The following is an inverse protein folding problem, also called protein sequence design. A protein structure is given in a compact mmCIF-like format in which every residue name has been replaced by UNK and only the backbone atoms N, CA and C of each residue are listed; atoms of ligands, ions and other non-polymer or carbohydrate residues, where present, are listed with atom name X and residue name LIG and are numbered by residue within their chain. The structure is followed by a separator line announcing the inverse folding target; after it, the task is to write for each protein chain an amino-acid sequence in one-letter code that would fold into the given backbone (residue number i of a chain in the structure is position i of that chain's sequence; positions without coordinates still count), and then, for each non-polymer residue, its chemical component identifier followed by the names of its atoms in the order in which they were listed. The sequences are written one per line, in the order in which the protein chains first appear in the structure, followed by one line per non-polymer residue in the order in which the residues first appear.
data_IF_634545490530
#
_entry.id   IF_634545490530
#
_cell.length_a   1.000
_cell.length_b   1.000
_cell.length_c   1.000
_cell.angle_alpha   90.00
_cell.angle_beta   90.00
_cell.angle_gamma   90.00
#
_symmetry.space_group_name_H-M   'P 1'
#
loop_
_entity.id
_entity.type
_entity.pdbx_description
1 polymer ?
#
# COMPACT_ATOMS: atom_id res chain seq x y z
N UNK A 1 9.59 13.57 16.31
CA UNK A 1 8.51 11.53 16.43
C UNK A 1 7.63 12.24 15.77
N UNK A 2 6.74 13.20 16.35
CA UNK A 2 5.46 13.74 15.61
C UNK A 2 5.68 13.45 14.38
N UNK A 3 6.91 13.83 13.55
CA UNK A 3 7.05 14.17 11.99
C UNK A 3 7.06 12.69 11.40
N UNK A 4 7.53 11.71 12.10
CA UNK A 4 7.54 10.43 11.62
C UNK A 4 5.68 9.86 11.97
N UNK A 5 5.29 9.96 12.69
CA UNK A 5 4.10 9.36 13.01
C UNK A 5 2.91 10.39 12.07
N UNK A 6 3.33 10.75 11.05
CA UNK A 6 2.22 11.92 9.82
C UNK A 6 2.88 10.91 8.55
N UNK A 7 4.13 10.75 8.81
CA UNK A 7 4.90 9.92 7.25
C UNK A 7 4.25 8.31 7.11
N UNK A 8 3.91 8.10 8.48
CA UNK A 8 3.21 6.17 8.24
C UNK A 8 1.76 6.54 7.95
N UNK A 9 1.59 7.72 8.61
CA UNK A 9 -0.37 7.87 8.17
C UNK A 9 -0.46 9.45 8.25
N UNK A 10 -1.36 9.96 7.24
CA UNK A 10 -1.56 11.34 7.42
C UNK A 10 -2.82 11.42 8.50
N UNK A 11 -3.69 10.60 8.58
CA UNK A 11 -4.47 10.22 9.58
C UNK A 11 -4.07 10.04 11.19
N UNK A 12 -3.90 11.01 11.96
CA UNK A 12 -2.95 11.22 12.93
C UNK A 12 -3.56 10.31 13.92
N UNK A 13 -4.93 9.59 13.98
CA UNK A 13 -4.83 8.53 15.15
C UNK A 13 -4.67 7.13 15.04
N UNK A 14 -5.27 6.60 14.26
CA UNK A 14 -3.90 5.05 13.75
C UNK A 14 -3.21 5.21 13.95
N UNK A 15 -2.15 6.10 13.03
CA UNK A 15 -0.92 6.88 13.68
C UNK A 15 -0.34 6.44 14.52
N UNK A 16 -0.80 7.23 15.83
CA UNK A 16 -0.47 6.88 16.80
C UNK A 16 -0.78 5.85 17.80
N UNK A 17 -1.75 4.86 17.56
CA UNK A 17 -2.29 3.62 18.01
C UNK A 17 -1.13 2.67 17.78
N UNK A 18 -1.19 2.60 16.23
CA UNK A 18 0.63 1.84 15.88
C UNK A 18 1.41 2.45 16.47
N UNK A 19 1.72 3.38 16.69
CA UNK A 19 3.10 3.92 16.96
C UNK A 19 3.30 3.56 18.69
N UNK A 20 2.17 4.40 19.30
CA UNK A 20 2.19 3.00 21.18
C UNK A 20 2.29 1.72 21.19
N UNK A 21 1.45 0.88 20.46
CA UNK A 21 1.53 -0.18 19.92
C UNK A 21 3.60 -0.46 19.46
N UNK A 22 3.87 0.10 18.97
CA UNK A 22 5.36 -0.45 18.58
C UNK A 22 5.95 0.01 19.65
N UNK A 23 6.04 1.11 20.43
CA UNK A 23 6.45 1.63 21.54
C UNK A 23 6.56 0.27 22.35
N UNK A 24 5.25 0.30 23.04
CA UNK A 24 4.68 -0.82 23.79
C UNK A 24 5.90 -2.53 23.60
N UNK A 25 5.59 -2.58 22.47
CA UNK A 25 6.31 -4.15 21.63
C UNK A 25 8.24 -3.77 22.00
N UNK A 26 8.64 -2.26 21.79
CA UNK A 26 10.21 -2.31 21.66
C UNK A 26 9.94 -1.85 23.71
N UNK A 27 9.55 -1.86 24.40
CA UNK A 27 10.01 -1.46 26.02
C UNK A 27 9.50 -2.87 26.84
N UNK A 28 8.70 -3.92 25.98
CA UNK A 28 8.58 -4.41 26.87
C UNK A 28 9.49 -5.46 27.57
N UNK A 29 10.52 -5.68 27.29
CA UNK A 29 11.96 -5.81 28.21
C UNK A 29 13.27 -5.79 27.48
N UNK A 30 14.77 -6.40 28.22
CA UNK A 30 15.81 -6.31 27.31
C UNK A 30 16.02 -7.48 26.65
N UNK A 31 14.93 -8.43 25.57
CA UNK A 31 15.18 -8.98 25.02
C UNK A 31 15.71 -8.69 23.74
N UNK A 32 16.37 -9.57 22.76
CA UNK A 32 16.79 -9.38 21.59
C UNK A 32 15.85 -8.82 20.44
N UNK A 33 14.28 -9.33 21.03
CA UNK A 33 13.44 -9.18 20.28
C UNK A 33 12.85 -7.49 20.29
N UNK A 34 12.63 -7.17 21.40
CA UNK A 34 12.30 -5.40 21.65
C UNK A 34 13.13 -5.11 21.58
N UNK A 35 14.79 -5.47 21.38
CA UNK A 35 16.05 -3.94 21.44
C UNK A 35 15.85 -4.17 19.32
N UNK A 36 15.69 -5.19 18.95
CA UNK A 36 14.97 -5.18 17.12
C UNK A 36 14.10 -4.60 17.14
N UNK A 37 12.92 -4.39 17.40
CA UNK A 37 12.28 -3.28 17.32
C UNK A 37 12.42 -1.81 17.61
N UNK A 38 13.52 -1.66 18.58
CA UNK A 38 13.81 -0.37 19.17
C UNK A 38 14.40 0.42 18.32
N UNK A 39 15.50 -0.43 17.22
CA UNK A 39 16.52 -0.17 16.49
C UNK A 39 16.17 0.03 15.37
N UNK A 40 14.83 -0.77 14.76
CA UNK A 40 14.17 -0.35 13.23
C UNK A 40 13.18 0.78 13.76
N UNK A 41 12.90 1.35 15.20
CA UNK A 41 12.45 2.60 15.03
C UNK A 41 13.16 3.58 15.24
N UNK A 42 14.07 3.36 15.21
CA UNK A 42 15.27 4.38 15.39
C UNK A 42 15.88 4.94 14.43
N UNK A 43 16.03 3.29 13.42
CA UNK A 43 16.54 3.75 11.80
C UNK A 43 15.61 4.56 11.21
N UNK A 44 14.39 4.16 11.13
CA UNK A 44 13.24 4.78 10.44
C UNK A 44 13.27 6.47 10.85
N UNK A 45 13.25 6.71 12.19
CA UNK A 45 13.07 8.02 12.70
C UNK A 45 14.21 8.49 11.91
N UNK A 46 15.47 8.22 12.11
CA UNK A 46 16.54 8.83 11.60
C UNK A 46 16.64 9.11 10.36
N UNK A 47 16.07 8.01 9.25
CA UNK A 47 15.85 8.61 8.10
C UNK A 47 15.12 9.07 7.51
N UNK A 48 13.70 10.09 8.30
CA UNK A 48 12.97 10.36 8.14
C UNK A 48 13.83 11.89 8.66
N UNK A 49 14.10 12.15 9.61
CA UNK A 49 14.68 13.03 9.73
C UNK A 49 15.51 13.77 9.72
N UNK A 50 16.60 13.21 9.02
CA UNK A 50 18.04 13.46 8.29
C UNK A 50 18.51 13.08 7.19
N UNK A 51 17.50 12.41 6.65
CA UNK A 51 17.57 11.31 5.30
C UNK A 51 18.89 10.30 5.18
N UNK A 52 19.13 9.98 4.19
CA UNK A 52 20.06 9.40 4.07
C UNK A 52 21.21 9.54 4.45
N UNK A 53 21.76 8.91 6.02
CA UNK A 53 23.18 8.44 6.50
C UNK A 53 23.04 7.54 6.83
N UNK A 54 25.29 7.25 7.25
CA UNK A 54 25.17 5.96 7.70
C UNK A 54 24.82 5.44 8.81
N UNK A 55 24.32 6.25 9.63
CA UNK A 55 23.54 6.15 10.92
C UNK A 55 22.20 5.49 10.87
N UNK A 56 21.58 5.85 9.60
CA UNK A 56 20.56 5.05 9.30
C UNK A 56 20.71 3.57 8.94
N UNK A 57 21.63 3.47 8.11
CA UNK A 57 22.32 2.15 7.72
C UNK A 57 22.44 1.48 9.03
N UNK A 58 23.64 1.90 9.93
CA UNK A 58 23.84 1.33 11.01
C UNK A 58 23.11 0.89 12.02
N UNK A 59 21.84 1.36 12.14
CA UNK A 59 20.25 1.19 12.95
C UNK A 59 19.59 0.11 12.46
N UNK A 60 19.79 -0.20 11.20
CA UNK A 60 19.51 -0.95 10.45
C UNK A 60 19.95 -2.23 10.59
N UNK A 61 21.24 -2.41 10.30
CA UNK A 61 21.77 -3.66 10.61
C UNK A 61 22.23 -3.97 11.79
N UNK A 62 21.73 -3.41 12.74
CA UNK A 62 21.89 -3.59 13.71
C UNK A 62 20.17 -3.93 14.22
N UNK A 63 19.70 -3.91 13.95
CA UNK A 63 17.96 -4.09 14.29
C UNK A 63 17.92 -5.73 13.44
N UNK A 64 18.69 -5.89 12.42
CA UNK A 64 18.54 -6.99 11.47
C UNK A 64 19.56 -8.14 12.17
N UNK A 65 20.35 -7.40 13.21
CA UNK A 65 21.29 -8.35 13.66
C UNK A 65 20.82 -8.80 15.04
N UNK A 66 19.94 -7.94 15.78
CA UNK A 66 19.43 -8.29 17.29
C UNK A 66 18.09 -9.40 16.52
N UNK A 67 17.85 -9.20 15.66
CA UNK A 67 16.17 -10.09 14.78
C UNK A 67 16.99 -11.53 14.55
N UNK A 68 17.99 -11.25 14.03
CA UNK A 68 18.88 -13.11 13.86
C UNK A 68 18.97 -13.42 14.71
N UNK A 69 19.40 -12.47 16.35
CA UNK A 69 19.63 -13.02 17.54
C UNK A 69 18.79 -14.02 18.71
N UNK A 70 17.60 -13.10 18.39
CA UNK A 70 16.16 -13.28 18.49
C UNK A 70 15.90 -15.02 18.41
N UNK A 71 15.77 -14.59 16.73
CA UNK A 71 15.49 -16.10 16.00
C UNK A 71 15.74 -17.35 16.14
N UNK A 72 17.46 -16.97 16.86
CA UNK A 72 18.22 -18.27 17.35
C UNK A 72 17.64 -18.84 18.72
N UNK A 73 16.88 -18.11 19.42
CA UNK A 73 16.38 -18.52 20.82
C UNK A 73 14.91 -19.68 20.86
N UNK A 74 14.37 -19.87 19.03
CA UNK A 74 13.15 -19.63 19.06
C UNK A 74 12.15 -19.18 19.39
N UNK A 75 11.17 -18.88 18.80
CA UNK A 75 9.98 -17.83 18.88
C UNK A 75 9.14 -18.95 19.81
N UNK A 76 9.03 -18.36 21.08
CA UNK A 76 8.09 -18.89 22.06
C UNK A 76 6.92 -18.74 22.18
N UNK A 77 6.70 -17.56 22.31
CA UNK A 77 5.63 -16.24 22.82
C UNK A 77 5.37 -15.48 21.66
N UNK A 78 3.67 -15.31 21.70
CA UNK A 78 3.14 -14.37 20.55
C UNK A 78 3.54 -13.08 20.46
N UNK A 79 3.87 -12.36 21.74
CA UNK A 79 4.81 -11.12 21.77
C UNK A 79 5.77 -11.27 20.92
N UNK A 80 6.59 -12.42 21.09
CA UNK A 80 8.00 -11.92 20.06
C UNK A 80 7.61 -11.90 18.96
N UNK A 81 6.09 -12.62 18.28
CA UNK A 81 6.13 -13.07 17.05
C UNK A 81 5.39 -11.68 16.41
N UNK A 82 4.83 -10.94 17.22
CA UNK A 82 4.41 -9.74 17.03
C UNK A 82 5.38 -8.45 16.89
N UNK A 83 6.64 -8.89 17.85
CA UNK A 83 8.06 -7.75 18.33
C UNK A 83 8.76 -8.24 16.57
N UNK A 84 8.93 -9.86 15.96
CA UNK A 84 9.23 -9.90 14.76
C UNK A 84 8.35 -9.53 13.19
N UNK A 85 6.89 -9.75 13.48
CA UNK A 85 5.82 -8.75 12.83
C UNK A 85 6.41 -7.24 12.77
N UNK A 86 6.29 -6.30 13.56
CA UNK A 86 6.65 -5.09 13.81
C UNK A 86 8.01 -5.21 12.76
N UNK A 87 9.28 -5.67 13.40
CA UNK A 87 10.94 -5.31 13.05
C UNK A 87 10.15 -5.03 11.11
N UNK A 88 10.21 -6.43 10.99
CA UNK A 88 9.86 -6.72 9.49
C UNK A 88 8.93 -5.45 8.89
N UNK A 89 8.29 -5.30 9.48
CA UNK A 89 7.01 -3.96 8.95
C UNK A 89 8.16 -2.56 8.90
N UNK A 90 8.46 -2.24 9.77
CA UNK A 90 9.60 -1.22 9.73
C UNK A 90 10.46 -1.11 8.79
N UNK A 91 11.14 -2.55 8.39
CA UNK A 91 12.27 -2.12 7.29
C UNK A 91 11.46 -2.47 6.29
N UNK A 92 10.56 -2.77 6.08
CA UNK A 92 9.54 -2.97 4.99
C UNK A 92 9.63 -1.29 4.40
N UNK A 93 9.14 -0.83 5.66
CA UNK A 93 8.72 0.81 5.50
C UNK A 93 10.22 1.46 5.39
N UNK A 94 11.27 0.92 5.89
CA UNK A 94 12.45 1.93 5.75
C UNK A 94 13.00 1.75 3.95
N UNK A 95 12.87 0.46 3.54
CA UNK A 95 13.16 0.40 2.24
C UNK A 95 12.28 0.76 1.34
N UNK A 96 10.75 0.93 1.80
CA UNK A 96 9.69 2.01 0.64
C UNK A 96 9.86 3.11 0.94
N UNK A 97 10.26 3.99 1.65
CA UNK A 97 10.62 5.25 1.68
C UNK A 97 12.51 5.73 1.35
N UNK A 98 13.19 4.54 1.03
CA UNK A 98 14.22 4.60 0.37
C UNK A 98 14.67 3.65 -0.46
N UNK A 99 14.10 3.77 -1.56
CA UNK A 99 14.79 2.49 -2.48
C UNK A 99 16.57 3.00 -2.48
N UNK A 100 17.43 2.04 -2.45
CA UNK A 100 18.79 1.97 -2.51
C UNK A 100 19.05 1.63 -3.90
N UNK A 101 19.54 2.20 -4.81
CA UNK A 101 19.46 1.51 -6.02
C UNK A 101 19.94 0.20 -5.96
N UNK A 102 20.51 0.09 -5.17
CA UNK A 102 21.06 -1.27 -5.03
C UNK A 102 20.68 -2.21 -4.00
N UNK A 103 19.27 -1.35 -3.65
CA UNK A 103 18.98 -3.14 -2.47
C UNK A 103 17.32 -2.50 -3.00
N UNK A 104 16.87 -4.02 -3.22
CA UNK A 104 15.31 -3.86 -3.13
C UNK A 104 14.98 -5.11 -2.27
N UNK A 105 14.62 -4.71 -0.95
CA UNK A 105 14.43 -5.67 -0.04
C UNK A 105 13.14 -6.10 0.99
N UNK A 106 12.08 -4.73 0.73
CA UNK A 106 10.79 -4.66 0.94
C UNK A 106 10.32 -5.35 1.09
N UNK A 107 10.49 -6.68 -0.09
CA UNK A 107 9.36 -7.51 -0.27
C UNK A 107 9.60 -9.05 0.45
N UNK A 108 10.72 -8.93 0.93
CA UNK A 108 11.65 -10.04 1.71
C UNK A 108 11.18 -9.51 2.93
N UNK A 109 11.04 -8.34 3.90
CA UNK A 109 10.91 -8.01 4.96
C UNK A 109 9.12 -8.14 5.33
N UNK A 110 8.53 -7.73 4.07
CA UNK A 110 6.86 -8.33 3.80
C UNK A 110 6.77 -9.50 3.77
N UNK A 111 7.17 -10.35 3.15
CA UNK A 111 7.49 -12.19 3.44
C UNK A 111 7.75 -12.52 4.45
N UNK A 112 8.59 -12.07 5.11
CA UNK A 112 8.69 -12.83 6.54
C UNK A 112 8.08 -12.26 7.75
N UNK A 113 7.73 -10.92 7.77
CA UNK A 113 6.52 -10.84 8.69
C UNK A 113 5.21 -11.63 8.38
N UNK A 114 4.98 -11.66 6.82
CA UNK A 114 3.38 -12.42 6.68
C UNK A 114 3.56 -13.77 7.37
N UNK A 115 4.66 -14.26 7.12
CA UNK A 115 5.44 -16.03 7.60
C UNK A 115 4.70 -15.84 8.76
N UNK A 116 5.72 -15.09 9.62
CA UNK A 116 5.39 -14.77 11.35
C UNK A 116 4.16 -14.84 11.74
N UNK A 117 3.45 -14.07 11.00
CA UNK A 117 1.80 -14.10 11.27
C UNK A 117 1.09 -15.10 10.82
N UNK A 118 1.75 -15.46 10.48
CA UNK A 118 0.69 -17.32 10.25
C UNK A 118 1.38 -18.35 11.12
N UNK A 119 2.31 -18.25 11.88
CA UNK A 119 2.54 -19.16 12.99
C UNK A 119 1.91 -18.99 13.91
N UNK A 120 1.18 -17.77 14.33
CA UNK A 120 0.19 -17.25 15.57
C UNK A 120 -1.23 -17.78 14.80
N UNK A 121 -1.78 -17.68 13.50
CA UNK A 121 -3.17 -17.69 13.42
C UNK A 121 -3.25 -19.75 13.32
N UNK A 122 -2.04 -20.51 13.17
CA UNK A 122 -2.06 -21.97 13.15
C UNK A 122 -2.03 -22.28 14.76
N UNK A 123 -2.06 -21.34 15.53
CA UNK A 123 -1.57 -21.63 17.31
C UNK A 123 -2.56 -21.51 18.28
N UNK A 124 -3.88 -20.77 17.66
CA UNK A 124 -5.08 -20.73 18.20
C UNK A 124 -5.30 -19.18 19.39
N UNK A 125 -4.55 -18.77 19.52
CA UNK A 125 -4.22 -17.91 20.35
C UNK A 125 -3.92 -15.96 20.18
N UNK A 126 -3.85 -14.94 20.86
CA UNK A 126 -5.59 -14.63 21.31
C UNK A 126 -6.11 -12.94 20.70
N UNK A 127 -7.24 -12.42 21.26
CA UNK A 127 -7.59 -10.92 21.42
C UNK A 127 -7.30 -10.14 20.49
N UNK A 128 -7.27 -10.19 19.30
CA UNK A 128 -6.78 -8.72 17.80
C UNK A 128 -6.88 -7.18 18.23
N UNK A 129 -7.25 -7.15 19.52
CA UNK A 129 -7.90 -5.32 19.28
C UNK A 129 -6.74 -5.03 19.93
N UNK A 130 -5.30 -5.00 20.66
CA UNK A 130 -4.14 -4.62 20.59
C UNK A 130 -2.88 -4.48 19.35
N UNK A 131 -3.88 -5.62 18.50
CA UNK A 131 -2.45 -5.35 17.19
C UNK A 131 -3.12 -5.35 15.83
N UNK A 132 -4.61 -5.22 16.34
CA UNK A 132 -5.12 -4.61 14.39
C UNK A 132 -4.56 -3.85 13.95
N UNK A 133 -3.70 -2.48 14.54
CA UNK A 133 -2.71 -1.61 13.45
C UNK A 133 -1.86 -2.33 12.70
N UNK A 134 -0.71 -3.55 13.47
CA UNK A 134 -0.33 -3.92 12.54
C UNK A 134 -0.70 -4.95 11.85
N UNK A 135 -1.21 -5.73 11.97
CA UNK A 135 -1.87 -6.46 10.79
C UNK A 135 -2.44 -6.22 9.56
N UNK A 136 -3.06 -4.53 9.61
CA UNK A 136 -3.99 -4.00 8.87
C UNK A 136 -2.63 -3.46 7.88
N UNK A 137 -1.59 -2.94 8.94
CA UNK A 137 -0.33 -2.43 7.86
C UNK A 137 0.50 -3.50 6.95
N UNK A 138 0.48 -4.45 7.99
CA UNK A 138 0.91 -5.41 7.29
C UNK A 138 -0.04 -6.01 5.88
N UNK A 139 -1.00 -6.16 6.15
CA UNK A 139 -2.27 -6.63 4.92
C UNK A 139 -2.41 -5.61 4.10
N UNK A 140 -2.00 -4.39 4.15
CA UNK A 140 -2.38 -3.09 3.22
C UNK A 140 -1.09 -3.58 2.31
N UNK A 141 0.53 -3.78 2.59
CA UNK A 141 1.34 -3.95 2.16
C UNK A 141 1.38 -5.14 1.38
N UNK A 142 1.13 -5.90 1.82
CA UNK A 142 1.12 -7.61 1.12
C UNK A 142 0.31 -7.28 -0.42
N UNK A 143 -1.46 -6.84 0.05
CA UNK A 143 -2.12 -6.78 -1.06
C UNK A 143 -1.93 -5.77 -2.27
N UNK A 144 -1.25 -4.78 -1.93
CA UNK A 144 -0.97 -3.23 -2.62
C UNK A 144 0.93 -3.95 -3.72
N UNK A 145 1.34 -4.82 -2.36
CA UNK A 145 2.67 -5.36 -3.44
C UNK A 145 2.39 -6.81 -4.46
N UNK A 146 1.77 -7.11 -4.14
CA UNK A 146 1.03 -8.36 -4.50
C UNK A 146 0.36 -7.82 -6.22
N UNK A 147 -0.52 -7.00 -6.29
CA UNK A 147 -0.93 -6.06 -6.97
C UNK A 147 -0.44 -5.33 -7.93
N UNK A 148 0.78 -4.38 -7.37
CA UNK A 148 1.71 -4.04 -8.46
C UNK A 148 2.71 -5.42 -9.37
N UNK A 149 3.00 -6.64 -8.32
CA UNK A 149 3.76 -7.54 -8.95
C UNK A 149 2.58 -8.26 -10.27
N UNK A 150 1.71 -8.12 -9.92
CA UNK A 150 1.12 -8.64 -11.37
C UNK A 150 1.15 -7.84 -12.39
N UNK A 151 1.95 -6.98 -12.52
CA UNK A 151 2.45 -5.86 -13.99
C UNK A 151 3.59 -5.89 -13.74
N UNK A 152 4.49 -6.06 -13.36
CA UNK A 152 5.79 -6.03 -12.81
C UNK A 152 6.44 -7.24 -13.24
N UNK A 153 6.45 -7.64 -14.71
CA UNK A 153 6.94 -9.17 -15.52
C UNK A 153 8.43 -8.99 -15.82
N UNK A 154 9.23 -8.60 -14.73
CA UNK A 154 10.77 -8.82 -14.47
C UNK A 154 11.08 -10.04 -13.99
N UNK A 155 11.45 -10.97 -14.88
CA UNK A 155 11.70 -12.38 -14.96
C UNK A 155 13.40 -12.93 -14.22
N UNK A 156 13.11 -12.26 -13.16
CA UNK A 156 13.81 -12.72 -11.51
C UNK A 156 12.67 -14.04 -10.97
N UNK A 157 13.39 -15.42 -11.01
CA UNK A 157 12.62 -16.66 -10.75
C UNK A 157 12.47 -16.10 -9.24
N UNK A 158 13.64 -15.33 -8.45
CA UNK A 158 13.23 -15.20 -6.81
C UNK A 158 12.12 -14.34 -6.90
N UNK A 159 11.90 -13.06 -7.57
CA UNK A 159 11.14 -12.22 -7.13
C UNK A 159 9.18 -13.06 -7.14
N UNK A 160 9.46 -13.56 -8.38
CA UNK A 160 8.45 -14.21 -8.50
C UNK A 160 7.91 -15.59 -7.43
N UNK A 161 8.72 -15.85 -6.70
CA UNK A 161 8.25 -16.30 -4.99
C UNK A 161 8.23 -15.57 -4.04
N UNK A 162 8.39 -14.38 -4.09
CA UNK A 162 8.51 -13.31 -2.66
C UNK A 162 6.73 -13.53 -2.50
N UNK A 163 5.82 -13.27 -3.18
CA UNK A 163 4.65 -12.90 -2.77
C UNK A 163 3.65 -14.44 -3.20
N UNK A 164 4.24 -15.43 -3.77
CA UNK A 164 3.68 -16.96 -3.47
C UNK A 164 3.34 -17.67 -2.39
N UNK A 165 3.83 -16.75 -0.65
CA UNK A 165 3.38 -17.47 0.25
C UNK A 165 2.08 -17.19 0.36
N UNK A 166 0.72 -18.32 0.73
CA UNK A 166 -0.59 -17.54 0.85
C UNK A 166 -0.51 -17.17 2.40
N UNK A 167 -1.25 -16.00 2.36
CA UNK A 167 -1.17 -15.12 2.92
C UNK A 167 -2.56 -14.94 3.73
N UNK A 168 -2.80 -15.81 5.04
CA UNK A 168 -3.49 -15.65 6.23
C UNK A 168 -4.05 -14.40 6.84
N UNK A 169 -3.34 -13.79 6.69
CA UNK A 169 -3.71 -11.99 7.30
C UNK A 169 -5.01 -11.54 6.91
N UNK A 170 -5.66 -11.90 5.41
CA UNK A 170 -7.21 -11.81 5.66
C UNK A 170 -8.06 -12.14 6.62
N UNK A 171 -7.58 -13.44 7.23
CA UNK A 171 -8.32 -14.34 8.10
C UNK A 171 -8.36 -13.67 9.54
N UNK A 172 -7.21 -12.33 9.71
CA UNK A 172 -7.31 -12.04 10.97
C UNK A 172 -8.12 -10.82 10.88
N UNK A 173 -7.80 -9.81 9.32
CA UNK A 173 -8.32 -8.76 9.38
C UNK A 173 -9.98 -8.95 9.14
N UNK A 174 -10.13 -10.22 8.76
CA UNK A 174 -12.23 -10.24 8.98
C UNK A 174 -12.79 -10.26 10.24
N UNK A 175 -12.04 -10.07 11.61
CA UNK A 175 -12.76 -9.66 12.97
C UNK A 175 -12.58 -8.12 12.86
N UNK A 176 -12.03 -7.03 12.22
CA UNK A 176 -12.49 -6.21 12.28
C UNK A 176 -13.50 -5.35 11.56
N UNK A 177 -13.89 -4.22 11.94
CA UNK A 177 -14.90 -3.62 11.29
C UNK A 177 -14.57 -3.32 9.79
N UNK A 178 -15.06 -3.75 9.02
CA UNK A 178 -14.29 -3.91 7.75
C UNK A 178 -14.79 -2.77 7.10
N UNK A 179 -16.40 -2.04 7.15
CA UNK A 179 -16.48 -0.93 6.41
C UNK A 179 -15.89 0.34 6.77
N UNK A 180 -15.27 0.57 7.69
CA UNK A 180 -14.32 1.45 8.36
C UNK A 180 -13.08 1.79 7.83
N UNK A 181 -12.94 3.13 7.47
CA UNK A 181 -12.14 3.82 6.82
C UNK A 181 -10.84 4.03 8.11
N UNK A 182 -10.04 3.61 7.72
CA UNK A 182 -8.60 3.66 8.37
C UNK A 182 -7.74 4.36 8.40
N UNK A 183 -6.68 5.31 8.80
CA UNK A 183 -5.64 5.94 8.97
C UNK A 183 -4.35 5.38 7.87
N UNK A 184 -4.69 4.40 8.35
CA UNK A 184 -3.45 3.94 7.90
C UNK A 184 -3.25 3.00 6.52
N UNK A 185 -4.89 2.46 6.18
CA UNK A 185 -4.73 2.41 4.61
C UNK A 185 -5.09 3.71 3.78
N UNK A 186 -5.96 4.48 4.08
CA UNK A 186 -6.96 5.60 3.40
C UNK A 186 -7.99 4.96 3.26
N UNK A 187 -8.33 3.75 3.31
CA UNK A 187 -10.02 2.94 2.77
C UNK A 187 -10.09 2.07 3.92
N UNK A 188 -11.68 1.52 3.59
CA UNK A 188 -11.93 0.17 4.42
C UNK A 188 -10.86 -0.58 4.19
N UNK A 189 -11.44 -1.53 5.30
CA UNK A 189 -10.35 -2.88 4.94
C UNK A 189 -11.15 -3.93 4.08
N UNK A 190 -12.91 -3.46 3.45
CA UNK A 190 -13.41 -4.23 2.72
C UNK A 190 -12.80 -3.56 1.19
N UNK A 191 -12.54 -2.09 1.39
CA UNK A 191 -11.85 -2.29 0.29
C UNK A 191 -10.56 -2.77 -0.61
N UNK A 192 -9.79 -2.59 0.26
CA UNK A 192 -8.71 -3.65 0.53
C UNK A 192 -8.33 -5.03 -0.35
N UNK A 193 -9.86 -5.60 0.67
CA UNK A 193 -10.39 -6.90 -0.05
C UNK A 193 -10.86 -7.05 -0.89
N UNK A 194 -11.24 -6.34 -1.45
CA UNK A 194 -12.10 -5.91 -2.96
C UNK A 194 -10.83 -6.08 -4.27
N UNK A 195 -9.67 -5.15 -3.81
CA UNK A 195 -8.17 -4.74 -4.22
C UNK A 195 -7.36 -6.67 -4.41
N UNK A 196 -7.58 -7.30 -3.39
CA UNK A 196 -6.86 -8.23 -3.26
C UNK A 196 -7.61 -9.37 -4.30
N UNK A 197 -9.13 -9.62 -4.16
CA UNK A 197 -9.77 -9.71 -5.17
C UNK A 197 -9.84 -9.91 -6.59
N UNK A 198 -9.67 -8.72 -7.12
CA UNK A 198 -9.11 -8.14 -8.17
C UNK A 198 -7.58 -8.39 -8.80
N UNK A 199 -6.94 -8.27 -7.85
CA UNK A 199 -5.57 -8.69 -8.20
C UNK A 199 -5.48 -10.31 -8.16
N UNK A 200 -6.49 -11.37 -8.46
CA UNK A 200 -6.24 -12.72 -8.32
C UNK A 200 -7.14 -13.10 -9.43
N UNK A 201 -7.86 -11.87 -10.21
CA UNK A 201 -8.49 -12.71 -11.59
C UNK A 201 -7.58 -12.84 -12.51
N UNK A 202 -7.25 -13.49 -13.45
CA UNK A 202 -6.83 -13.93 -14.84
C UNK A 202 -7.22 -12.72 -16.19
N UNK A 203 -5.94 -11.62 -16.36
CA UNK A 203 -6.24 -10.97 -17.41
C UNK A 203 -6.10 -11.59 -18.86
N UNK A 204 -5.83 -12.56 -19.20
CA UNK A 204 -5.48 -13.77 -20.16
C UNK A 204 -6.65 -14.51 -20.50
N UNK A 205 -7.10 -15.13 -19.25
CA UNK A 205 -8.80 -15.79 -19.75
C UNK A 205 -10.20 -15.47 -19.60
N UNK A 206 -10.35 -14.35 -20.30
CA UNK A 206 -11.60 -13.66 -20.30
C UNK A 206 -13.17 -15.03 -20.87
N UNK A 207 -12.24 -16.17 -21.26
CA UNK A 207 -13.39 -17.05 -21.34
C UNK A 207 -13.85 -17.96 -20.47
N UNK A 208 -13.24 -18.43 -19.35
CA UNK A 208 -13.11 -19.23 -18.06
C UNK A 208 -12.95 -17.85 -16.97
N UNK A 209 -12.64 -16.59 -17.00
CA UNK A 209 -13.20 -16.09 -15.86
C UNK A 209 -14.58 -16.09 -14.96
N UNK A 210 -14.93 -16.91 -14.14
CA UNK A 210 -16.63 -16.90 -13.90
C UNK A 210 -17.24 -15.27 -13.92
N UNK A 211 -17.93 -15.18 -14.88
CA UNK A 211 -18.36 -14.07 -15.30
C UNK A 211 -19.47 -13.49 -13.91
N UNK A 212 -19.89 -14.16 -12.81
CA UNK A 212 -20.37 -14.41 -11.63
C UNK A 212 -19.15 -13.57 -10.76
N UNK A 213 -18.25 -14.03 -10.47
CA UNK A 213 -17.49 -13.22 -9.53
C UNK A 213 -16.90 -12.00 -10.10
N UNK A 214 -16.88 -11.66 -11.82
CA UNK A 214 -16.73 -10.14 -11.89
C UNK A 214 -18.02 -9.48 -11.53
N UNK A 215 -19.20 -9.98 -11.58
CA UNK A 215 -20.30 -9.47 -11.42
C UNK A 215 -20.29 -9.15 -10.18
N UNK A 216 -20.09 -9.92 -9.44
CA UNK A 216 -19.97 -9.74 -7.88
C UNK A 216 -19.02 -8.28 -6.98
N UNK A 217 -18.13 -8.95 -7.84
CA UNK A 217 -16.73 -8.09 -7.66
C UNK A 217 -17.58 -6.53 -8.40
N UNK A 218 -17.64 -6.46 -9.30
CA UNK A 218 -18.19 -5.01 -9.43
C UNK A 218 -19.92 -4.33 -9.14
N UNK A 219 -20.42 -5.72 -8.48
CA UNK A 219 -21.37 -4.96 -7.74
C UNK A 219 -20.92 -4.53 -6.11
N UNK A 220 -19.87 -5.08 -5.54
CA UNK A 220 -19.50 -4.50 -4.44
C UNK A 220 -18.33 -3.38 -4.51
N UNK A 221 -17.37 -3.22 -5.49
CA UNK A 221 -17.40 -1.81 -5.84
C UNK A 221 -18.29 -0.64 -5.98
N UNK A 222 -19.16 -0.79 -6.71
CA UNK A 222 -20.50 0.32 -6.44
C UNK A 222 -21.33 0.34 -5.70
N UNK A 223 -21.32 -0.14 -4.51
CA UNK A 223 -21.91 -0.51 -3.58
C UNK A 223 -21.34 -0.38 -2.39
N UNK A 224 -20.02 -0.88 -2.40
CA UNK A 224 -19.46 -0.26 -1.22
C UNK A 224 -19.33 1.45 -0.62
N UNK A 225 -19.82 1.04 0.74
CA UNK A 225 -20.14 2.05 1.99
C UNK A 225 -18.69 2.09 2.65
N UNK A 226 -18.04 3.21 2.94
CA UNK A 226 -16.83 3.15 3.49
C UNK A 226 -17.08 4.69 4.51
N UNK A 227 -17.30 4.02 5.32
CA UNK A 227 -17.50 4.30 7.11
C UNK A 227 -16.52 5.51 7.68
N UNK A 228 -16.45 6.98 7.53
CA UNK A 228 -15.40 7.89 8.58
C UNK A 228 -15.36 8.02 9.45
N UNK A 229 -16.62 7.51 10.29
CA UNK A 229 -16.96 8.04 11.73
C UNK A 229 -15.91 7.82 12.85
N UNK A 230 -14.81 6.55 12.94
CA UNK A 230 -13.61 6.50 13.40
C UNK A 230 -13.07 7.74 13.06
N UNK A 231 -12.91 8.25 11.95
CA UNK A 231 -11.97 9.38 11.46
C UNK A 231 -12.16 10.73 12.91
N UNK A 232 -13.69 10.57 12.84
CA UNK A 232 -14.21 11.62 13.49
C UNK A 232 -13.86 12.12 14.36
N UNK A 233 -13.49 11.03 15.36
CA UNK A 233 -13.30 10.92 16.83
C UNK A 233 -12.38 11.86 17.37
N UNK A 234 -11.30 11.87 17.32
CA UNK A 234 -10.04 12.63 16.80
C UNK A 234 -9.33 13.46 16.27
N UNK A 235 -9.70 13.56 14.97
CA UNK A 235 -9.36 14.68 14.04
C UNK A 235 -10.06 15.61 13.40
N UNK A 236 -9.23 16.42 13.40
CA UNK A 236 -10.29 17.81 12.55
C UNK A 236 -11.20 17.29 11.39
N UNK A 237 -12.04 18.03 11.42
CA UNK A 237 -13.59 18.28 9.83
C UNK A 237 -12.30 17.77 8.66
N UNK A 238 -11.48 18.72 8.38
CA UNK A 238 -11.27 18.61 7.55
C UNK A 238 -10.11 17.19 6.93
N UNK A 239 -9.51 16.79 8.07
CA UNK A 239 -8.89 15.61 8.13
C UNK A 239 -9.70 14.67 7.64
N UNK A 240 -11.27 14.34 8.53
CA UNK A 240 -11.84 13.75 8.50
C UNK A 240 -12.58 13.77 6.66
N UNK A 241 -12.56 15.09 6.13
CA UNK A 241 -12.88 15.37 5.33
C UNK A 241 -11.87 14.94 3.80
N UNK A 242 -10.97 14.88 4.10
CA UNK A 242 -9.88 14.65 3.44
C UNK A 242 -10.18 12.63 3.70
N UNK A 243 -9.83 11.96 4.68
CA UNK A 243 -10.15 11.20 4.88
C UNK A 243 -11.35 10.34 3.66
N UNK A 244 -12.69 11.15 3.82
CA UNK A 244 -13.66 10.63 3.02
C UNK A 244 -13.16 10.54 1.56
N UNK A 245 -12.58 12.09 1.03
CA UNK A 245 -12.45 11.75 -0.43
C UNK A 245 -11.25 10.67 -0.78
N UNK A 246 -10.06 10.26 0.00
CA UNK A 246 -9.12 9.51 -0.47
C UNK A 246 -9.43 7.99 -0.31
N UNK A 247 -10.68 8.02 0.44
CA UNK A 247 -11.61 6.41 0.43
C UNK A 247 -12.14 6.35 -0.89
N UNK A 248 -13.11 7.77 -1.19
CA UNK A 248 -13.51 8.02 -2.58
C UNK A 248 -12.72 7.19 -4.10
N UNK A 249 -11.84 8.17 -3.83
CA UNK A 249 -10.32 7.66 -4.42
C UNK A 249 -10.23 6.50 -5.03
N UNK A 250 -10.17 5.60 -3.64
CA UNK A 250 -10.00 4.08 -3.80
C UNK A 250 -11.11 3.53 -4.50
N UNK A 251 -12.12 3.55 -4.21
CA UNK A 251 -13.11 3.07 -5.13
C UNK A 251 -13.05 3.61 -6.50
N UNK A 252 -13.38 4.79 -6.80
CA UNK A 252 -12.85 4.81 -7.76
C UNK A 252 -11.74 4.61 -9.28
N UNK A 253 -10.92 4.70 -8.62
CA UNK A 253 -9.49 3.73 -8.98
C UNK A 253 -9.70 2.31 -9.02
N UNK A 254 -10.33 1.26 -8.34
CA UNK A 254 -10.91 0.16 -7.98
C UNK A 254 -12.20 0.01 -9.72
N UNK A 255 -13.26 0.64 -9.74
CA UNK A 255 -13.89 0.52 -10.67
C UNK A 255 -13.19 1.22 -12.19
N UNK A 256 -12.49 1.92 -12.38
CA UNK A 256 -11.52 2.47 -13.23
C UNK A 256 -10.97 1.77 -13.87
N UNK A 257 -9.89 0.74 -12.97
CA UNK A 257 -9.20 -0.30 -12.98
C UNK A 257 -9.71 -1.61 -13.61
N UNK A 258 -11.11 -1.99 -13.03
CA UNK A 258 -12.05 -3.02 -13.67
C UNK A 258 -12.38 -2.94 -14.54
N UNK A 259 -12.77 -1.87 -14.87
CA UNK A 259 -13.41 -1.61 -16.08
C UNK A 259 -12.69 -1.55 -17.34
N UNK A 260 -11.30 -0.72 -17.23
CA UNK A 260 -10.28 -0.90 -18.04
C UNK A 260 -9.25 -2.18 -18.59
N UNK A 261 -8.79 -2.61 -17.36
CA UNK A 261 -8.14 -4.02 -17.24
C UNK A 261 -8.69 -5.14 -17.43
N UNK A 262 -9.87 -6.02 -16.41
CA UNK A 262 -10.89 -7.22 -16.34
C UNK A 262 -11.76 -7.00 -17.60
N UNK A 263 -13.03 -5.70 -17.81
CA UNK A 263 -13.83 -6.14 -18.86
C UNK A 263 -12.80 -5.31 -20.47
N UNK A 264 -11.81 -4.72 -20.15
CA UNK A 264 -11.47 -4.63 -21.91
C UNK A 264 -12.66 -3.30 -21.93
N UNK A 265 -13.08 -2.58 -21.32
CA UNK A 265 -13.81 -1.79 -22.00
C UNK A 265 -13.10 -0.27 -22.12
N UNK A 266 -12.80 0.18 -23.22
CA UNK A 266 -12.50 1.27 -24.03
C UNK A 266 -13.27 2.96 -23.72
N UNK A 267 -14.27 2.26 -24.19
CA UNK A 267 -14.79 4.11 -23.75
C UNK A 267 -16.66 3.53 -23.31
N UNK A 268 -16.88 3.28 -22.19
CA UNK A 268 -17.98 3.19 -21.38
C UNK A 268 -18.68 4.47 -21.08
N UNK A 269 -19.65 5.11 -21.16
CA UNK A 269 -20.49 6.12 -20.33
C UNK A 269 -20.14 6.44 -18.92
N UNK A 270 -20.13 4.92 -18.45
CA UNK A 270 -20.28 4.87 -16.72
C UNK A 270 -18.28 5.03 -16.34
N UNK A 271 -17.41 4.46 -17.36
CA UNK A 271 -16.07 5.53 -17.44
C UNK A 271 -16.06 6.52 -17.49
N UNK A 272 -16.34 7.01 -18.12
CA UNK A 272 -16.16 8.16 -18.23
C UNK A 272 -16.79 9.36 -17.26
N UNK A 273 -17.80 8.79 -16.12
CA UNK A 273 -18.84 9.85 -15.12
C UNK A 273 -17.95 9.59 -14.37
N UNK A 274 -16.76 8.20 -13.93
CA UNK A 274 -15.93 7.87 -12.59
C UNK A 274 -14.93 8.61 -13.32
N UNK A 275 -13.97 8.66 -14.04
CA UNK A 275 -13.14 9.76 -14.08
C UNK A 275 -13.49 11.43 -13.55
N UNK A 276 -14.36 11.83 -14.58
CA UNK A 276 -15.08 13.01 -14.21
C UNK A 276 -15.01 13.57 -12.37
N UNK A 277 -15.99 12.17 -11.74
CA UNK A 277 -15.35 12.42 -10.75
C UNK A 277 -15.25 12.36 -9.43
N UNK A 278 -13.52 11.80 -10.18
CA UNK A 278 -12.22 11.52 -9.36
C UNK A 278 -11.73 12.52 -9.78
N UNK A 279 -12.10 13.91 -10.73
CA UNK A 279 -10.88 14.85 -11.16
C UNK A 279 -11.52 15.61 -10.33
N UNK A 280 -13.02 15.72 -10.29
CA UNK A 280 -13.50 17.00 -8.97
C UNK A 280 -13.20 16.99 -7.91
N UNK A 281 -12.91 15.79 -7.04
CA UNK A 281 -12.46 15.16 -6.25
C UNK A 281 -10.89 15.61 -6.30
N UNK A 282 -9.82 15.92 -6.94
CA UNK A 282 -8.66 15.80 -7.43
C UNK A 282 -8.35 17.40 -7.29
N UNK A 283 -9.42 18.19 -8.01
CA UNK A 283 -9.80 19.78 -7.56
C UNK A 283 -9.95 20.31 -6.63
N UNK A 284 -10.52 19.58 -5.92
CA UNK A 284 -10.95 20.12 -4.43
C UNK A 284 -9.78 19.59 -3.49
N UNK A 285 -8.39 18.49 -3.81
CA UNK A 285 -7.65 17.96 -2.65
C UNK A 285 -6.64 18.60 -2.94
N UNK A 286 -5.89 18.72 -1.52
CA UNK A 286 -4.43 19.34 -1.15
C UNK A 286 -3.31 18.75 -1.60
N UNK A 287 -3.76 17.57 -1.01
CA UNK A 287 -2.19 16.66 -1.22
C UNK A 287 -3.10 14.70 -1.12
N UNK A 288 -2.36 14.17 -1.93
CA UNK A 288 -2.51 12.85 -2.42
C UNK A 288 -1.38 11.83 -1.89
N UNK A 289 -1.46 11.31 -0.39
CA UNK A 289 -0.03 10.63 -0.72
C UNK A 289 -0.70 8.58 -0.46
N UNK A 290 -1.62 8.63 -1.37
CA UNK A 290 -2.16 7.27 -1.82
C UNK A 290 -1.40 6.75 -2.88
N UNK A 291 -0.62 5.80 -3.04
CA UNK A 291 0.39 5.57 -4.65
C UNK A 291 -1.15 5.03 -5.20
N UNK A 292 -1.96 4.19 -4.95
CA UNK A 292 -2.58 2.98 -5.69
C UNK A 292 -3.89 4.03 -6.14
N UNK A 293 -4.24 5.18 -5.68
CA UNK A 293 -5.78 5.72 -6.20
C UNK A 293 -4.84 6.47 -7.20
N UNK A 294 -3.86 7.18 -6.59
CA UNK A 294 -3.31 8.55 -6.92
C UNK A 294 -2.69 8.15 -8.58
N UNK A 295 -2.19 6.58 -8.83
CA UNK A 295 -1.71 6.10 -9.84
C UNK A 295 -2.65 5.98 -10.98
N UNK A 296 -3.71 5.27 -10.93
CA UNK A 296 -5.05 4.70 -11.42
C UNK A 296 -5.76 6.26 -11.97
N UNK A 297 -6.06 6.87 -11.41
CA UNK A 297 -6.39 8.27 -11.66
C UNK A 297 -5.83 9.10 -12.47
N UNK A 298 -4.68 9.32 -12.34
CA UNK A 298 -3.87 10.15 -13.00
C UNK A 298 -3.28 9.40 -14.19
N UNK A 299 -3.47 7.96 -14.47
CA UNK A 299 -3.43 7.61 -15.83
C UNK A 299 -4.67 7.96 -17.07
N UNK A 300 -5.99 8.80 -16.37
CA UNK A 300 -6.31 8.66 -17.09
C UNK A 300 -6.56 10.26 -17.36
N UNK A 301 -5.97 11.23 -17.07
CA UNK A 301 -5.38 12.48 -17.47
C UNK A 301 -5.47 12.61 -18.96
N UNK A 302 -6.74 12.59 -19.48
CA UNK A 302 -6.71 12.78 -20.80
C UNK A 302 -6.69 14.56 -21.63
N UNK A 303 -6.80 15.34 -20.88
CA UNK A 303 -6.23 16.72 -21.19
C UNK A 303 -5.52 17.55 -20.61
N UNK A 304 -4.57 18.46 -21.38
CA UNK A 304 -3.87 18.95 -20.64
C UNK A 304 -4.55 19.82 -19.29
N UNK A 305 -5.55 20.30 -19.32
CA UNK A 305 -5.81 20.65 -18.16
C UNK A 305 -6.28 19.66 -16.57
N UNK A 306 -6.49 18.39 -17.03
CA UNK A 306 -6.10 16.77 -16.15
C UNK A 306 -4.60 16.62 -15.87
N UNK A 307 -3.99 16.58 -16.78
CA UNK A 307 -2.75 17.16 -16.62
C UNK A 307 -2.31 17.71 -15.32
N UNK A 308 -2.35 19.06 -15.89
CA UNK A 308 -1.96 19.67 -15.20
C UNK A 308 -2.47 19.75 -13.53
N UNK A 309 -4.08 19.48 -13.20
CA UNK A 309 -3.99 19.31 -12.02
C UNK A 309 -3.56 18.19 -11.25
N UNK A 310 -3.20 16.89 -11.89
CA UNK A 310 -2.22 15.59 -11.25
C UNK A 310 -1.13 16.55 -11.12
N UNK A 311 -0.46 16.93 -12.03
CA UNK A 311 1.21 17.59 -11.94
C UNK A 311 1.04 18.39 -10.75
N UNK A 312 0.59 18.95 -10.65
CA UNK A 312 0.10 20.48 -9.04
C UNK A 312 -0.08 19.40 -7.99
N UNK A 313 -0.49 18.62 -7.86
CA UNK A 313 -1.54 17.40 -6.84
C UNK A 313 0.14 17.04 -6.55
N UNK A 314 0.57 16.14 -7.14
CA UNK A 314 1.85 15.41 -7.17
C UNK A 314 2.91 16.52 -6.87
N UNK A 315 2.76 17.77 -6.99
CA UNK A 315 3.58 18.74 -6.50
C UNK A 315 3.56 19.44 -5.07
N UNK A 316 2.45 19.20 -4.81
CA UNK A 316 1.74 19.81 -3.08
C UNK A 316 2.11 18.70 -2.28
N UNK A 317 1.98 17.32 -3.04
CA UNK A 317 2.02 16.48 -2.20
C UNK A 317 3.54 15.95 -1.44
N UNK A 318 4.64 16.46 -2.83
CA UNK A 318 5.96 16.08 -2.57
C UNK A 318 6.60 16.90 -1.63
N UNK A 319 6.18 18.58 -1.55
CA UNK A 319 6.49 19.34 -0.64
C UNK A 319 5.82 19.04 0.63
N UNK A 320 4.86 18.37 0.88
CA UNK A 320 4.78 18.28 2.77
C UNK A 320 5.56 16.71 2.84
N UNK A 321 5.43 15.70 2.10
CA UNK A 321 6.16 14.46 2.28
C UNK A 321 7.21 14.20 1.66
N UNK A 322 8.50 13.99 2.39
CA UNK A 322 9.77 13.52 1.40
C UNK A 322 9.57 12.13 1.15
N UNK A 323 8.82 11.69 0.05
CA UNK A 323 8.39 10.79 -0.07
C UNK A 323 8.66 10.29 -1.45
N UNK A 324 10.34 9.73 -1.92
CA UNK A 324 10.28 9.23 -2.93
C UNK A 324 9.20 8.22 -3.86
N UNK A 325 8.79 7.94 -2.92
CA UNK A 325 7.49 6.92 -3.81
C UNK A 325 6.65 7.58 -4.58
N UNK A 326 6.15 8.86 -3.70
CA UNK A 326 5.37 9.78 -4.90
C UNK A 326 6.10 10.40 -6.40
N UNK A 327 7.52 10.34 -6.29
CA UNK A 327 8.22 10.38 -7.19
C UNK A 327 8.25 9.24 -8.44
N UNK A 328 8.39 8.28 -8.15
CA UNK A 328 8.25 7.10 -9.07
C UNK A 328 6.77 6.87 -9.29
N UNK A 329 5.61 7.18 -8.51
CA UNK A 329 4.61 7.09 -9.49
C UNK A 329 4.39 8.36 -10.21
N UNK A 330 5.01 9.40 -10.16
CA UNK A 330 4.77 10.62 -11.19
C UNK A 330 5.50 10.10 -12.77
N UNK A 331 6.44 9.45 -12.34
CA UNK A 331 7.47 9.14 -13.67
C UNK A 331 6.64 7.89 -13.93
N UNK A 332 6.26 7.01 -13.81
CA UNK A 332 5.08 5.98 -14.08
C UNK A 332 3.63 6.35 -14.96
N UNK A 333 2.98 7.49 -14.17
CA UNK A 333 2.38 8.21 -14.99
C UNK A 333 2.55 9.34 -15.99
N UNK A 334 3.42 9.83 -15.71
CA UNK A 334 4.21 10.59 -16.76
C UNK A 334 4.44 9.45 -18.42
N UNK A 335 5.16 8.39 -17.74
CA UNK A 335 5.61 7.08 -19.04
C UNK A 335 3.86 6.72 -19.75
N UNK A 336 2.76 6.62 -18.59
CA UNK A 336 1.91 6.12 -19.36
C UNK A 336 1.30 7.05 -20.13
N UNK A 337 1.39 8.46 -19.91
CA UNK A 337 0.87 9.81 -20.78
C UNK A 337 1.81 9.86 -21.94
N UNK A 338 2.96 9.42 -22.02
CA UNK A 338 3.79 8.89 -23.59
C UNK A 338 3.07 7.95 -24.03
N UNK A 339 3.10 7.19 -23.65
CA UNK A 339 2.61 5.63 -24.17
C UNK A 339 1.02 6.14 -24.83
N UNK A 340 0.07 6.84 -24.51
CA UNK A 340 -0.68 7.35 -24.59
C UNK A 340 -0.54 8.12 -25.93
N UNK A 341 -0.22 8.86 -25.92
CA UNK A 341 -0.03 10.26 -27.01
C UNK A 341 0.96 9.48 -27.80
N UNK A 342 1.74 8.74 -27.92
CA UNK A 342 2.21 7.72 -29.19
C UNK A 342 1.86 6.66 -29.54
N UNK A 343 0.43 6.06 -28.98
CA UNK A 343 -0.42 5.34 -29.60
C UNK A 343 -1.87 5.66 -30.35
N UNK A 344 -2.09 7.26 -30.17
CA UNK A 344 -2.63 7.69 -30.97
C UNK A 344 -2.46 7.91 -32.40
N UNK A 345 -1.58 7.06 -32.97
CA UNK A 345 -1.29 7.07 -34.43
C UNK A 345 -1.46 5.44 -35.04
N UNK A 346 -1.47 4.70 -34.21
CA UNK A 346 -1.22 2.89 -34.55
C UNK A 346 -2.75 2.12 -33.67
N UNK A 347 -2.91 1.17 -33.90
CA UNK A 347 -3.95 0.05 -33.01
C UNK A 347 -3.54 0.42 -31.47
N UNK A 348 -4.48 0.81 -30.80
CA UNK A 348 -3.80 1.54 -29.06
C UNK A 348 -3.44 -0.03 -28.54
N UNK A 349 -2.22 0.52 -27.72
CA UNK A 349 -1.66 -0.91 -27.00
C UNK A 349 -2.90 -0.98 -26.24
N UNK A 350 -3.15 -2.20 -26.10
CA UNK A 350 -4.26 -2.73 -24.56
C UNK A 350 -3.96 -1.82 -22.98
N UNK A 351 -4.70 -1.76 -22.60
CA UNK A 351 -4.60 -0.86 -20.85
C UNK A 351 -3.47 -2.04 -20.20
N UNK A 352 -3.64 -3.21 -20.40
CA UNK A 352 -3.05 -3.84 -18.97
C UNK A 352 -1.35 -4.15 -19.64
N UNK A 353 -1.63 -3.62 -21.40
CA UNK A 353 0.10 -4.14 -21.42
C UNK A 353 0.47 -2.64 -21.50
N UNK A 354 -0.47 -1.82 -21.21
CA UNK A 354 0.58 -0.27 -21.11
C UNK A 354 0.91 -0.51 -19.59
N UNK A 355 -0.03 -1.15 -18.83
CA UNK A 355 0.78 -0.97 -17.56
C UNK A 355 1.80 -2.25 -17.48
N UNK A 356 1.82 -3.15 -17.98
CA UNK A 356 3.38 -4.24 -18.17
C UNK A 356 4.27 -3.57 -18.16
N UNK A 357 4.29 -2.62 -19.62
CA UNK A 357 5.34 -1.85 -19.92
C UNK A 357 5.84 -0.59 -18.46
N UNK A 358 4.97 -0.36 -18.38
CA UNK A 358 5.35 1.24 -17.17
C UNK A 358 5.99 0.23 -16.29
N UNK A 359 5.52 -0.32 -15.69
CA UNK A 359 5.71 -1.16 -14.40
C UNK A 359 7.23 -1.84 -14.24
N UNK A 360 7.30 -2.78 -16.00
CA UNK A 360 8.94 -3.71 -15.87
C UNK A 360 9.83 -2.53 -16.47
N UNK A 361 9.30 -1.38 -16.80
CA UNK A 361 10.48 -0.82 -17.14
C UNK A 361 11.27 -0.45 -15.87
N UNK A 362 11.23 -0.65 -14.65
CA UNK A 362 11.42 -0.17 -13.26
C UNK A 362 12.11 -1.73 -13.08
N UNK A 363 13.48 -1.04 -12.83
CA UNK A 363 14.20 -2.44 -11.92
C UNK A 363 13.80 -3.14 -10.74
N UNK A 364 13.41 -2.15 -10.22
CA UNK A 364 12.71 -2.39 -8.78
C UNK A 364 10.93 -2.38 -8.58
N UNK A 365 10.23 -3.18 -8.02
CA UNK A 365 9.02 -3.52 -7.99
C UNK A 365 8.44 -2.38 -7.09
N UNK A 366 7.42 -1.50 -8.04
CA UNK A 366 6.92 0.06 -7.98
C UNK A 366 6.31 -0.67 -6.73
N UNK A 367 6.04 0.22 -5.62
CA UNK A 367 5.18 -0.08 -4.21
C UNK A 367 3.77 0.81 -4.91
N UNK A 368 2.49 -0.10 -4.44
CA UNK A 368 1.09 1.09 -4.77
C UNK A 368 1.18 1.30 -3.53
N UNK A 369 1.22 1.37 -2.11
CA UNK A 369 1.31 1.60 -1.12
C UNK A 369 1.64 2.31 -0.23
#
# INVERSE_FOLDING_TARGET
MTTVVGSITLIRTDGHKLWELLFKLSFSDDSPASMAVLRAMLSLAYLYRHGHGNEALRLKVAALSSLGTAMKQNATGTREIYQHVAVGMLLCAFELFLPSESSFQWPLYLSGAKNMLHNICEGGHPKLMEVDHLVIWLHYHDILGKFASRHWRVESVENASLFKVPGRASTLVSSIANDQVLGISGCSVEMIDLIAEISELSLDDTQYTDQRKLNSIEYHLMTIEQDTTLLGENNSEEEVEHGGKISQLYRLAGLVYFERALKKSSNSGRLTRWITEAFEIIETLDICERPFPLFFIACEAHTDTQRKMVLSLFEKTQRRSSQRRIHTIQGMVESVWVQMDLSSDEKGMEYVDMLNAVMSSHDQLPTLA
#
